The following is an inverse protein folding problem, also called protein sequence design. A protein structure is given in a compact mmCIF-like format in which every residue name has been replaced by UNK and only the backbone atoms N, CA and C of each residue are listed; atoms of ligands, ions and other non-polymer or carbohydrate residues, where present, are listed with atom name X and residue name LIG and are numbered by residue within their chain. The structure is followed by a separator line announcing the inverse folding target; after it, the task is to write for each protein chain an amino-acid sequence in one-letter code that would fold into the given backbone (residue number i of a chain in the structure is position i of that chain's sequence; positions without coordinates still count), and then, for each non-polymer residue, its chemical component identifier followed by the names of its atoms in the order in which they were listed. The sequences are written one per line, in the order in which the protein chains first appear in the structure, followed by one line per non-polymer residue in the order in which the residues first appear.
data_IF_270130479360
#
_entry.id   IF_270130479360
#
_cell.length_a   1.000
_cell.length_b   1.000
_cell.length_c   1.000
_cell.angle_alpha   90.00
_cell.angle_beta   90.00
_cell.angle_gamma   90.00
#
_symmetry.space_group_name_H-M   'P 1'
#
loop_
_entity.id
_entity.type
_entity.pdbx_description
1 polymer ?
#
# COMPACT_ATOMS: atom_id res chain seq x y z
N UNK A 1 12.48 6.16 14.24
CA UNK A 1 12.77 5.91 12.22
C UNK A 1 12.05 6.50 11.65
N UNK A 2 12.88 7.34 11.07
CA UNK A 2 11.36 8.71 10.43
C UNK A 2 11.76 8.26 9.20
N UNK A 3 10.29 8.19 8.20
CA UNK A 3 10.84 8.36 6.99
C UNK A 3 11.80 9.36 6.53
N UNK A 4 12.40 8.88 5.12
CA UNK A 4 13.31 10.05 4.60
C UNK A 4 13.42 10.29 3.26
N UNK A 5 12.82 11.07 2.85
CA UNK A 5 12.35 11.09 1.37
C UNK A 5 13.48 11.70 0.33
N UNK A 6 14.14 11.25 -0.79
CA UNK A 6 15.29 11.22 -1.52
C UNK A 6 14.19 11.29 -2.66
N UNK A 7 14.73 12.68 -3.14
CA UNK A 7 14.26 12.51 -5.02
C UNK A 7 14.92 13.77 -5.40
N UNK A 8 15.23 14.21 -6.84
CA UNK A 8 15.67 15.47 -7.15
C UNK A 8 14.50 16.13 -7.69
N UNK A 9 13.17 16.14 -7.37
CA UNK A 9 12.17 17.05 -7.90
C UNK A 9 12.06 17.82 -6.62
N UNK A 10 11.41 19.16 -6.54
CA UNK A 10 10.87 19.73 -4.98
C UNK A 10 9.35 19.80 -5.48
N UNK A 11 8.35 20.10 -4.40
CA UNK A 11 7.51 20.41 -4.71
C UNK A 11 7.09 21.63 -5.61
N UNK A 12 5.80 21.45 -6.40
CA UNK A 12 5.99 22.57 -7.49
C UNK A 12 4.90 22.69 -7.88
N UNK A 13 4.00 24.02 -8.47
CA UNK A 13 2.51 24.24 -8.43
C UNK A 13 1.73 24.29 -7.44
N UNK A 14 0.57 22.84 -7.61
CA UNK A 14 0.22 23.52 -6.14
C UNK A 14 0.49 22.11 -5.64
N UNK A 15 1.30 21.56 -5.39
CA UNK A 15 1.36 20.77 -4.59
C UNK A 15 2.18 21.08 -3.22
N UNK A 16 2.75 22.25 -3.06
CA UNK A 16 3.23 22.32 -1.65
C UNK A 16 2.02 23.06 -0.93
N UNK A 17 1.01 23.74 -1.32
CA UNK A 17 -0.10 23.93 -0.75
C UNK A 17 -1.67 22.71 -0.42
N UNK A 18 -1.24 21.82 -1.06
CA UNK A 18 -1.88 20.64 -0.96
C UNK A 18 -1.20 19.73 0.25
N UNK A 19 0.10 19.41 -0.38
CA UNK A 19 0.91 19.02 1.30
C UNK A 19 0.93 19.81 2.35
N UNK A 20 0.32 20.92 2.78
CA UNK A 20 0.85 21.26 3.97
C UNK A 20 -1.24 21.45 4.83
N UNK A 21 -1.69 21.72 3.89
CA UNK A 21 -3.32 21.32 4.11
C UNK A 21 -3.35 19.91 4.47
N UNK A 22 -3.24 18.66 3.82
CA UNK A 22 -2.64 17.73 4.25
C UNK A 22 -1.98 17.47 5.74
N UNK A 23 -1.26 17.71 5.78
CA UNK A 23 -0.50 17.42 6.94
C UNK A 23 -1.50 18.27 8.45
N UNK A 24 -1.72 19.50 8.13
CA UNK A 24 -2.62 20.18 9.07
C UNK A 24 -3.58 19.35 9.60
N UNK A 25 -4.46 18.84 8.24
CA UNK A 25 -5.39 18.15 8.55
C UNK A 25 -5.01 16.75 9.43
N UNK A 26 -4.23 15.93 9.13
CA UNK A 26 -3.95 14.82 10.19
C UNK A 26 -3.40 15.18 11.28
N UNK A 27 -2.75 16.56 11.61
CA UNK A 27 -2.45 16.96 12.78
C UNK A 27 -3.21 17.21 13.42
N UNK A 28 -4.30 17.80 12.98
CA UNK A 28 -5.54 18.32 13.86
C UNK A 28 -6.68 16.91 13.96
N UNK A 29 -5.98 15.79 13.85
CA UNK A 29 -6.98 14.65 13.92
C UNK A 29 -8.45 15.13 13.08
N UNK A 30 -8.23 15.39 12.02
CA UNK A 30 -9.47 15.17 10.94
C UNK A 30 -9.31 14.11 10.22
N UNK A 31 -9.97 12.82 10.96
CA UNK A 31 -10.62 11.87 10.10
C UNK A 31 -10.43 11.57 8.79
N UNK A 32 -10.89 12.27 8.01
CA UNK A 32 -11.10 11.94 6.21
C UNK A 32 -11.26 13.39 5.40
N UNK A 33 -9.98 13.02 4.55
CA UNK A 33 -9.72 14.24 4.10
C UNK A 33 -9.32 13.67 2.50
N UNK A 34 -9.54 14.60 1.60
CA UNK A 34 -9.72 14.25 -0.20
C UNK A 34 -8.59 15.22 -0.70
N UNK A 35 -7.25 14.36 -1.57
CA UNK A 35 -6.92 15.28 -2.86
C UNK A 35 -7.34 15.07 -4.11
N UNK A 36 -7.91 16.15 -4.11
CA UNK A 36 -8.44 16.55 -5.47
C UNK A 36 -7.56 16.65 -6.69
N UNK A 37 -6.70 16.51 -7.06
CA UNK A 37 -5.72 16.13 -7.92
C UNK A 37 -6.08 15.52 -9.45
N UNK A 38 -5.53 16.21 -10.23
CA UNK A 38 -5.97 15.86 -12.05
C UNK A 38 -4.78 14.55 -12.30
N UNK A 39 -5.00 14.62 -13.42
CA UNK A 39 -4.05 13.13 -13.41
C UNK A 39 -2.41 13.97 -14.08
N UNK A 40 -1.69 13.28 -13.64
CA UNK A 40 -0.46 14.00 -14.65
C UNK A 40 0.08 14.86 -13.36
N UNK A 41 -0.56 15.42 -12.16
CA UNK A 41 -0.15 16.42 -11.08
C UNK A 41 0.86 16.25 -9.76
N UNK A 42 1.26 14.72 -10.19
CA UNK A 42 2.32 14.15 -9.26
C UNK A 42 1.76 13.87 -7.96
N UNK A 43 0.57 13.45 -8.09
CA UNK A 43 -0.30 12.79 -6.68
C UNK A 43 0.78 11.92 -5.75
N UNK A 44 1.50 10.96 -6.35
CA UNK A 44 2.15 10.28 -5.65
C UNK A 44 3.34 10.59 -4.47
N UNK A 45 3.40 11.71 -5.33
CA UNK A 45 4.72 12.51 -4.88
C UNK A 45 4.38 13.73 -3.69
N UNK A 46 3.12 14.05 -3.76
CA UNK A 46 2.20 14.83 -2.67
C UNK A 46 2.25 14.14 -1.77
N UNK A 47 1.68 12.95 -1.72
CA UNK A 47 1.57 11.63 -0.50
C UNK A 47 3.00 11.28 -0.23
N UNK A 48 3.83 11.03 -0.68
CA UNK A 48 4.90 10.88 -0.49
C UNK A 48 5.86 12.24 0.50
N UNK A 49 5.56 13.43 0.12
CA UNK A 49 5.86 14.46 0.87
C UNK A 49 4.80 14.62 2.82
N UNK A 50 3.72 14.12 2.24
CA UNK A 50 2.82 14.24 3.37
C UNK A 50 3.51 13.03 4.21
N UNK A 51 3.52 11.81 3.81
CA UNK A 51 4.06 10.65 4.58
C UNK A 51 5.12 11.11 5.70
N UNK A 52 6.06 12.00 4.68
CA UNK A 52 7.36 12.38 5.26
C UNK A 52 7.21 13.53 6.40
N UNK A 53 6.50 14.01 6.27
CA UNK A 53 6.35 15.26 7.30
C UNK A 53 5.46 14.83 8.26
N UNK A 54 4.04 13.78 8.60
CA UNK A 54 3.43 13.46 9.48
C UNK A 54 4.36 12.02 9.95
N UNK A 55 4.98 11.46 9.79
CA UNK A 55 5.58 10.02 10.31
C UNK A 55 4.97 9.14 10.67
N UNK A 56 4.02 8.27 10.14
CA UNK A 56 3.46 7.96 10.95
C UNK A 56 3.39 6.59 9.67
N UNK A 57 3.24 4.95 10.22
CA UNK A 57 3.41 4.04 9.28
C UNK A 57 1.92 4.29 8.57
N UNK A 58 2.21 4.08 7.16
CA UNK A 58 1.04 4.45 6.02
C UNK A 58 0.74 2.82 5.26
N UNK A 59 -0.62 2.94 5.29
CA UNK A 59 -0.78 1.51 4.12
C UNK A 59 -1.66 3.02 2.76
N UNK A 60 -1.39 2.66 1.69
CA UNK A 60 -1.91 2.27 0.37
C UNK A 60 -2.47 1.71 0.11
N UNK A 61 -3.71 1.84 -0.16
CA UNK A 61 -4.69 0.45 -1.17
C UNK A 61 -4.92 1.01 -2.23
N UNK A 62 -4.32 0.31 -3.24
CA UNK A 62 -5.03 0.02 -4.65
C UNK A 62 -5.99 -0.74 -5.42
N UNK A 63 -7.17 -0.60 -6.14
CA UNK A 63 -8.09 -1.26 -6.05
C UNK A 63 -7.74 -2.35 -7.35
N UNK A 64 -6.05 -2.50 -7.98
CA UNK A 64 -5.82 -3.26 -8.64
C UNK A 64 -4.34 -3.61 -8.19
N UNK A 65 -3.14 -4.73 -9.07
CA UNK A 65 -2.17 -5.37 -8.92
C UNK A 65 -1.27 -4.41 -9.37
N UNK A 66 -1.72 -4.22 -10.77
CA UNK A 66 -0.56 -2.89 -11.93
C UNK A 66 -0.59 -1.89 -11.12
N UNK A 67 -1.58 -1.39 -10.40
CA UNK A 67 -1.13 0.35 -9.48
C UNK A 67 -0.61 -0.27 -8.65
N UNK A 68 -0.81 -1.08 -7.85
CA UNK A 68 -0.15 -1.17 -6.71
C UNK A 68 1.41 -1.54 -6.76
N UNK A 69 2.02 -2.14 -7.66
CA UNK A 69 2.94 -2.72 -8.36
C UNK A 69 3.55 -1.20 -8.81
N UNK A 70 2.89 -0.50 -9.29
CA UNK A 70 3.50 0.63 -10.04
C UNK A 70 4.11 1.73 -8.55
N UNK A 71 2.63 2.12 -7.68
CA UNK A 71 2.97 2.58 -6.37
C UNK A 71 4.07 2.45 -5.51
N UNK A 72 4.21 0.60 -5.65
CA UNK A 72 5.11 -0.14 -4.69
C UNK A 72 6.45 0.73 -5.81
N UNK A 73 6.88 1.06 -6.67
CA UNK A 73 8.15 1.23 -7.30
C UNK A 73 8.47 2.58 -6.70
N UNK A 74 7.35 3.27 -7.04
CA UNK A 74 7.47 4.83 -6.66
C UNK A 74 7.78 4.90 -5.46
N UNK A 75 6.96 4.34 -4.57
CA UNK A 75 7.73 4.79 -3.22
C UNK A 75 9.04 3.77 -2.91
N UNK A 76 9.19 2.83 -3.26
CA UNK A 76 10.61 2.35 -2.63
C UNK A 76 11.51 3.63 -3.63
N UNK A 77 11.41 3.75 -4.73
CA UNK A 77 12.41 5.16 -5.01
C UNK A 77 12.52 6.28 -4.16
N UNK A 78 11.05 6.99 -3.76
CA UNK A 78 10.77 7.60 -2.74
C UNK A 78 11.89 7.94 -1.37
N UNK A 79 11.98 6.14 -0.62
CA UNK A 79 12.20 6.00 0.12
C UNK A 79 12.62 4.90 0.22
N UNK A 80 14.07 4.40 -0.06
CA UNK A 80 15.32 3.77 -0.62
C UNK A 80 15.35 3.18 0.62
N UNK A 81 15.37 4.21 2.07
CA UNK A 81 16.17 3.61 3.56
C UNK A 81 15.07 3.18 4.48
N UNK A 82 13.95 3.48 3.91
CA UNK A 82 12.53 2.91 5.39
C UNK A 82 11.76 1.86 4.16
N UNK A 83 11.28 1.56 5.22
CA UNK A 83 10.46 -0.17 4.51
C UNK A 83 9.49 0.00 4.06
N UNK A 84 9.70 0.09 2.80
CA UNK A 84 8.19 0.14 1.55
C UNK A 84 8.35 -1.48 1.01
N UNK A 85 6.49 -1.70 1.71
CA UNK A 85 6.01 -3.10 1.33
C UNK A 85 4.71 -3.32 0.46
N UNK A 86 5.15 -4.43 0.07
CA UNK A 86 4.22 -4.68 -0.55
C UNK A 86 2.85 -6.05 -0.42
N UNK A 87 1.74 -5.95 0.01
CA UNK A 87 0.96 -6.54 0.51
C UNK A 87 -0.22 -7.11 -0.82
N UNK A 88 -0.39 -8.16 -1.96
CA UNK A 88 -1.25 -8.74 -2.72
C UNK A 88 -1.38 -9.50 -2.30
N UNK A 89 -2.53 -10.31 -3.21
CA UNK A 89 -2.64 -11.83 -3.48
C UNK A 89 -1.30 -12.71 -4.00
N UNK A 90 -1.21 -13.34 -3.31
CA UNK A 90 0.10 -14.13 -3.80
C UNK A 90 -0.54 -15.38 -4.27
N UNK A 91 -1.87 -15.21 -4.65
CA UNK A 91 -2.30 -16.54 -5.84
C UNK A 91 -1.98 -15.42 -7.17
N UNK A 92 -1.48 -16.45 -8.27
CA UNK A 92 -1.62 -15.99 -9.74
C UNK A 92 -2.71 -16.95 -10.29
N UNK A 93 -3.14 -17.69 -9.87
CA UNK A 93 -4.40 -18.88 -10.24
C UNK A 93 -5.18 -19.06 -8.98
N UNK A 94 -6.16 -18.50 -9.13
CA UNK A 94 -7.04 -18.72 -7.37
C UNK A 94 -8.54 -19.55 -8.20
N UNK A 95 -9.46 -20.47 -8.04
CA UNK A 95 -10.36 -20.73 -8.36
C UNK A 95 -11.01 -21.33 -6.59
N UNK A 96 -12.03 -20.61 -6.52
CA UNK A 96 -12.94 -21.27 -5.03
C UNK A 96 -13.32 -21.93 -4.89
N UNK A 97 -13.52 -22.65 -4.28
CA UNK A 97 -14.69 -24.00 -4.03
C UNK A 97 -15.86 -23.42 -4.21
N UNK A 98 -16.76 -24.23 -5.08
CA UNK A 98 -18.20 -23.76 -5.23
C UNK A 98 -19.01 -24.82 -4.89
N UNK A 99 -20.43 -25.00 -5.02
CA UNK A 99 -21.28 -25.95 -5.33
C UNK A 99 -22.34 -25.46 -6.04
N UNK A 100 -22.47 -25.39 -7.89
CA UNK A 100 -23.90 -25.21 -8.22
C UNK A 100 -24.99 -26.10 -8.32
N UNK A 101 -26.04 -25.37 -7.80
CA UNK A 101 -26.88 -26.37 -7.11
C UNK A 101 -28.07 -27.05 -8.90
N UNK A 102 -27.96 -26.03 -9.91
CA UNK A 102 -28.63 -25.90 -10.86
C UNK A 102 -27.92 -27.58 -11.43
N UNK A 103 -26.72 -27.46 -11.69
CA UNK A 103 -26.09 -28.33 -12.58
C UNK A 103 -25.65 -29.69 -11.82
N UNK A 104 -25.71 -29.60 -10.51
CA UNK A 104 -25.35 -30.36 -8.94
C UNK A 104 -23.94 -30.79 -9.06
N UNK A 105 -22.92 -29.44 -9.56
CA UNK A 105 -21.79 -29.57 -9.90
C UNK A 105 -21.36 -29.03 -9.26
N UNK A 106 -20.14 -29.96 -8.14
CA UNK A 106 -19.19 -28.97 -7.26
C UNK A 106 -17.67 -28.62 -8.20
N UNK A 107 -17.21 -28.16 -7.88
CA UNK A 107 -16.18 -27.47 -8.26
C UNK A 107 -14.88 -27.20 -7.00
N UNK A 108 -14.26 -28.03 -7.45
CA UNK A 108 -12.75 -27.99 -6.14
C UNK A 108 -12.22 -26.85 -6.34
N UNK A 109 -11.37 -26.73 -5.08
CA UNK A 109 -10.67 -25.66 -5.18
C UNK A 109 -9.19 -25.66 -5.95
N UNK A 110 -8.72 -24.85 -6.72
CA UNK A 110 -7.71 -24.97 -7.51
C UNK A 110 -6.47 -23.72 -7.26
N UNK A 111 -5.61 -23.66 -7.41
CA UNK A 111 -4.73 -22.75 -6.71
C UNK A 111 -3.48 -22.61 -7.21
N UNK A 112 -2.34 -21.62 -8.00
CA UNK A 112 -1.03 -21.10 -7.81
C UNK A 112 -0.86 -20.48 -7.15
N UNK A 113 0.43 -20.45 -6.71
CA UNK A 113 1.28 -19.37 -5.28
C UNK A 113 2.37 -18.86 -6.36
N UNK A 114 2.69 -17.84 -6.24
CA UNK A 114 3.97 -16.82 -6.50
C UNK A 114 4.40 -16.88 -5.01
N UNK A 115 5.67 -17.22 -5.04
CA UNK A 115 6.86 -17.28 -3.92
C UNK A 115 7.14 -15.83 -3.83
N UNK A 116 7.44 -15.48 -4.83
CA UNK A 116 8.25 -14.06 -3.94
C UNK A 116 6.96 -12.93 -3.64
N UNK A 117 5.71 -12.79 -4.30
CA UNK A 117 4.76 -12.44 -3.21
C UNK A 117 4.18 -12.82 -1.84
N UNK A 118 4.19 -14.08 -1.80
CA UNK A 118 4.19 -14.84 -0.20
C UNK A 118 5.63 -14.17 0.82
N UNK A 119 6.77 -14.57 0.17
CA UNK A 119 7.54 -13.37 0.65
C UNK A 119 8.09 -11.52 0.79
N UNK A 120 7.09 -11.23 0.07
CA UNK A 120 6.93 -10.05 0.43
C UNK A 120 5.63 -9.80 1.51
N UNK A 121 4.64 -10.45 1.80
CA UNK A 121 4.09 -10.76 2.90
C UNK A 121 3.97 -10.81 3.68
N UNK A 122 5.30 -11.91 3.73
CA UNK A 122 5.91 -12.26 4.89
C UNK A 122 7.20 -11.23 5.37
N UNK A 123 7.45 -10.17 4.38
CA UNK A 123 8.43 -9.26 4.68
C UNK A 123 7.76 -7.98 5.48
N UNK A 124 6.31 -7.53 4.35
CA UNK A 124 5.68 -6.34 5.16
C UNK A 124 5.09 -6.60 7.18
N UNK A 125 4.93 -8.36 7.20
CA UNK A 125 4.07 -8.32 8.62
C UNK A 125 5.62 -8.81 9.77
N UNK A 126 6.48 -9.01 9.68
CA UNK A 126 7.89 -8.66 9.79
C UNK A 126 8.08 -7.78 10.25
N UNK A 127 8.53 -6.53 9.51
CA UNK A 127 8.48 -5.04 9.06
C UNK A 127 7.38 -4.55 10.53
N UNK A 128 6.05 -4.81 10.17
CA UNK A 128 5.34 -4.14 11.10
C UNK A 128 5.36 -4.62 12.40
N UNK A 129 6.13 -5.85 12.88
CA UNK A 129 6.20 -6.34 13.63
C UNK A 129 7.40 -5.98 14.82
N UNK A 130 8.47 -5.94 14.03
CA UNK A 130 9.72 -5.22 14.48
C UNK A 130 9.61 -4.26 15.49
N UNK A 131 8.79 -3.25 15.87
CA UNK A 131 8.88 -1.91 15.97
C UNK A 131 9.51 -0.84 15.66
N UNK A 132 9.76 -1.29 14.35
CA UNK A 132 9.94 -0.04 12.92
C UNK A 132 8.49 1.06 13.20
N UNK A 133 8.55 2.00 12.58
CA UNK A 133 7.82 2.94 12.46
C UNK A 133 7.55 3.50 11.34
N UNK A 134 8.62 3.68 10.01
CA UNK A 134 8.95 4.09 9.10
C UNK A 134 8.33 2.80 8.16
N UNK A 135 7.32 2.49 7.92
CA UNK A 135 6.84 1.18 7.34
C UNK A 135 5.50 1.80 6.48
N UNK A 136 5.69 2.21 5.31
CA UNK A 136 4.62 2.49 4.29
C UNK A 136 4.31 0.82 3.31
N UNK A 137 3.14 0.34 3.34
CA UNK A 137 2.52 -0.61 2.95
C UNK A 137 1.74 -0.20 1.53
N UNK A 138 2.44 -0.72 0.78
CA UNK A 138 1.01 -0.63 -0.50
C UNK A 138 0.72 -2.12 -0.71
N UNK A 139 -1.04 -2.02 -0.92
CA UNK A 139 -1.83 -3.70 -0.79
C UNK A 139 -3.07 -3.07 -1.92
N UNK A 140 -3.83 -4.08 -2.19
CA UNK A 140 -5.05 -4.46 -2.62
C UNK A 140 -5.70 -5.31 -1.64
N UNK A 141 -7.03 -5.03 -1.99
CA UNK A 141 -8.33 -5.54 -0.96
C UNK A 141 -7.66 -6.77 -0.24
N UNK A 142 -6.74 -7.39 -0.75
CA UNK A 142 -6.17 -8.60 0.28
C UNK A 142 -5.87 -8.81 1.40
N UNK A 143 -5.48 -7.23 2.01
CA UNK A 143 -5.16 -6.71 3.06
C UNK A 143 -6.45 -7.06 4.06
N UNK A 144 -7.96 -7.00 3.59
CA UNK A 144 -8.87 -7.07 4.46
C UNK A 144 -9.17 -8.83 4.45
N UNK A 145 -8.39 -9.18 4.41
CA UNK A 145 -8.40 -10.87 4.18
C UNK A 145 -7.90 -11.21 5.45
N UNK A 146 -8.38 -12.45 6.26
CA UNK A 146 -7.43 -13.08 7.34
C UNK A 146 -6.48 -13.58 6.79
N UNK A 147 -5.65 -12.72 7.85
CA UNK A 147 -3.86 -13.33 8.53
C UNK A 147 -4.35 -14.37 9.47
N UNK A 148 -2.95 -15.10 9.84
CA UNK A 148 -3.05 -16.34 10.60
C UNK A 148 -2.81 -14.91 11.53
N UNK A 149 -3.14 -15.52 13.04
CA UNK A 149 -2.84 -15.08 14.46
C UNK A 149 -1.57 -14.41 14.50
N UNK A 150 -0.84 -13.09 14.45
CA UNK A 150 0.47 -12.35 14.59
C UNK A 150 1.36 -13.25 15.71
N UNK A 151 0.61 -13.81 16.82
CA UNK A 151 0.69 -13.73 18.63
C UNK A 151 0.44 -15.26 18.43
#
# INVERSE_FOLDING_TARGET
MNFDLQSDFNPTGDQPQAIKQLVSGIVNNEKYQTLLGVTGSGKTFSIANVVAEVNRPTLVLAHNKTLAAQLYSEFKQFFPENAVEYFVSYYDYYQPEAYIPVTGTYIEKDLSINDEIERLRISTSSSLLSGRRDVLVVASVSCLYGIGNPI
#
